data_IF_716689894537
#
_entry.id   IF_716689894537
#
_cell.length_a   1.000
_cell.length_b   1.000
_cell.length_c   1.000
_cell.angle_alpha   90.00
_cell.angle_beta   90.00
_cell.angle_gamma   90.00
#
_symmetry.space_group_name_H-M   'P 1'
#
loop_
_entity.id
_entity.type
_entity.pdbx_description
1 polymer ?
#
# COMPACT_ATOMS: atom_id res chain seq x y z
N UNK A 1 35.04 23.11 -11.26
CA UNK A 1 34.07 22.04 -11.92
C UNK A 1 33.30 22.03 -11.04
N UNK A 2 31.93 21.89 -11.17
CA UNK A 2 31.19 21.78 -9.86
C UNK A 2 31.02 20.50 -9.88
N UNK A 3 31.17 19.95 -9.20
CA UNK A 3 30.82 18.40 -8.43
C UNK A 3 29.17 17.77 -8.98
N UNK A 4 29.59 17.17 -10.97
CA UNK A 4 27.59 16.79 -10.95
C UNK A 4 27.52 15.42 -9.57
N UNK A 5 26.60 15.93 -8.72
CA UNK A 5 25.98 14.82 -7.94
C UNK A 5 24.59 14.15 -8.23
N UNK A 6 25.34 13.01 -8.70
CA UNK A 6 24.02 12.19 -8.91
C UNK A 6 23.03 11.72 -8.19
N UNK A 7 21.91 12.87 -8.27
CA UNK A 7 21.25 12.61 -7.69
C UNK A 7 20.61 11.01 -8.01
N UNK A 8 20.38 10.49 -6.41
CA UNK A 8 20.08 8.99 -6.56
C UNK A 8 18.74 8.30 -6.71
N UNK A 9 18.59 7.69 -8.18
CA UNK A 9 17.22 7.07 -8.94
C UNK A 9 16.05 7.01 -7.68
N UNK A 10 15.49 7.83 -8.32
CA UNK A 10 13.54 7.18 -7.47
C UNK A 10 13.45 5.70 -7.75
N UNK A 11 13.05 4.91 -6.53
CA UNK A 11 12.70 3.84 -6.61
C UNK A 11 11.10 3.62 -7.57
N UNK A 12 11.09 2.73 -8.42
CA UNK A 12 10.16 2.85 -9.42
C UNK A 12 8.94 1.35 -8.57
N UNK A 13 7.74 1.57 -9.64
CA UNK A 13 6.68 0.45 -9.04
C UNK A 13 6.82 -0.40 -10.00
N UNK A 14 6.52 -1.54 -9.05
CA UNK A 14 6.95 -2.61 -10.21
C UNK A 14 6.01 -3.08 -11.47
N UNK A 15 6.20 -3.72 -12.29
CA UNK A 15 5.48 -3.72 -13.52
C UNK A 15 3.98 -4.40 -13.48
N UNK A 16 3.62 -4.76 -12.42
CA UNK A 16 2.03 -5.52 -12.63
C UNK A 16 1.51 -4.24 -11.73
N UNK A 17 2.36 -3.82 -10.58
CA UNK A 17 1.07 -2.42 -10.35
C UNK A 17 1.33 -1.34 -11.07
N UNK A 18 2.17 -0.81 -12.12
CA UNK A 18 1.62 0.49 -13.50
C UNK A 18 0.94 -0.21 -13.96
N UNK A 19 0.64 -1.55 -14.54
CA UNK A 19 -0.37 -1.91 -14.94
C UNK A 19 -1.73 -2.11 -14.92
N UNK A 20 -1.85 -2.44 -13.37
CA UNK A 20 -3.06 -2.37 -12.65
C UNK A 20 -3.40 -0.69 -12.74
N UNK A 21 -2.99 0.30 -12.08
CA UNK A 21 -2.90 1.43 -12.38
C UNK A 21 -3.51 1.95 -13.26
N UNK A 22 -2.80 1.66 -14.51
CA UNK A 22 -3.37 2.41 -15.79
C UNK A 22 -4.12 2.00 -16.06
N UNK A 23 -4.59 0.19 -16.37
CA UNK A 23 -5.87 -0.03 -16.46
C UNK A 23 -7.48 0.62 -15.30
N UNK A 24 -7.10 0.48 -14.31
CA UNK A 24 -7.67 1.15 -13.40
C UNK A 24 -8.44 2.99 -13.80
N UNK A 25 -7.32 3.38 -14.11
CA UNK A 25 -7.11 5.01 -14.66
C UNK A 25 -7.64 4.84 -15.77
N UNK A 26 -7.74 3.77 -16.92
CA UNK A 26 -8.33 4.29 -17.99
C UNK A 26 -9.94 3.66 -17.27
N UNK A 27 -10.03 2.82 -16.67
CA UNK A 27 -11.97 2.51 -16.70
C UNK A 27 -12.39 3.53 -15.87
N UNK A 28 -11.48 4.21 -15.01
CA UNK A 28 -12.44 4.91 -13.67
C UNK A 28 -12.38 6.27 -14.94
N UNK A 29 -11.70 6.98 -15.91
CA UNK A 29 -12.17 8.01 -16.51
C UNK A 29 -12.81 7.56 -18.17
N UNK A 30 -13.19 6.02 -18.50
CA UNK A 30 -14.38 5.63 -19.56
C UNK A 30 -16.06 5.64 -18.23
N UNK A 31 -15.53 5.49 -17.22
CA UNK A 31 -16.95 5.52 -16.23
C UNK A 31 -17.27 6.53 -16.19
N UNK A 32 -16.58 7.84 -15.75
CA UNK A 32 -16.44 9.46 -15.89
C UNK A 32 -17.73 9.78 -17.51
N UNK A 33 -16.59 9.71 -18.21
CA UNK A 33 -17.08 9.51 -19.72
C UNK A 33 -18.59 8.90 -19.84
N UNK A 34 -18.98 7.88 -19.65
CA UNK A 34 -19.85 7.14 -19.74
C UNK A 34 -21.01 7.87 -18.51
N UNK A 35 -20.45 8.14 -17.72
CA UNK A 35 -21.12 8.76 -16.19
C UNK A 35 -22.04 10.44 -16.98
N UNK A 36 -21.23 11.11 -17.12
CA UNK A 36 -21.55 12.21 -17.93
C UNK A 36 -22.69 12.21 -19.15
N UNK A 37 -21.96 11.24 -20.39
CA UNK A 37 -22.79 11.53 -21.31
C UNK A 37 -24.07 10.00 -21.52
N UNK A 38 -24.09 9.09 -20.54
CA UNK A 38 -24.95 8.17 -20.79
C UNK A 38 -25.44 8.04 -19.10
N UNK A 39 -25.25 7.79 -18.65
CA UNK A 39 -25.50 7.15 -17.11
C UNK A 39 -26.74 8.58 -16.36
N UNK A 40 -26.36 9.90 -16.46
CA UNK A 40 -27.33 10.72 -16.17
C UNK A 40 -26.12 11.54 -14.98
N UNK A 41 -24.71 11.78 -14.73
CA UNK A 41 -24.01 12.40 -13.75
C UNK A 41 -24.67 13.31 -13.48
N UNK A 42 -25.49 14.13 -12.33
CA UNK A 42 -25.69 15.44 -12.27
C UNK A 42 -24.61 16.60 -11.85
N UNK A 43 -23.77 16.08 -12.07
CA UNK A 43 -22.31 17.05 -11.50
C UNK A 43 -22.34 18.14 -12.61
N UNK A 44 -21.77 19.24 -12.49
CA UNK A 44 -21.16 19.92 -13.93
C UNK A 44 -20.26 19.77 -14.30
N UNK A 45 -19.86 19.64 -15.81
CA UNK A 45 -19.36 18.71 -16.63
C UNK A 45 -17.74 19.60 -16.46
N UNK A 46 -17.15 20.76 -16.08
CA UNK A 46 -16.09 21.17 -15.99
C UNK A 46 -15.28 20.70 -14.46
N UNK A 47 -16.25 19.76 -13.54
CA UNK A 47 -16.18 19.71 -12.48
C UNK A 47 -14.77 18.40 -11.91
N UNK A 48 -14.92 17.31 -12.98
CA UNK A 48 -13.80 15.76 -13.29
C UNK A 48 -12.86 17.05 -13.82
N UNK A 49 -13.08 18.13 -14.55
CA UNK A 49 -11.53 18.62 -14.99
C UNK A 49 -10.55 19.23 -13.85
N UNK A 50 -11.53 19.68 -13.31
CA UNK A 50 -10.88 20.28 -11.77
C UNK A 50 -10.72 19.26 -11.29
N UNK A 51 -11.20 18.91 -10.69
CA UNK A 51 -11.00 17.55 -9.85
C UNK A 51 -9.34 17.16 -10.10
N UNK A 52 -9.29 16.42 -10.99
CA UNK A 52 -8.09 16.41 -12.34
C UNK A 52 -6.72 16.96 -12.44
N UNK A 53 -7.02 18.16 -12.76
CA UNK A 53 -6.52 19.44 -12.39
C UNK A 53 -5.41 19.38 -10.89
N UNK A 54 -6.37 19.53 -10.32
CA UNK A 54 -6.17 20.17 -8.65
C UNK A 54 -5.17 18.80 -8.25
N UNK A 55 -5.93 17.21 -8.36
CA UNK A 55 -4.44 16.34 -8.15
C UNK A 55 -3.64 16.22 -8.74
N UNK A 56 -3.31 16.40 -10.04
CA UNK A 56 -1.76 16.48 -10.79
C UNK A 56 -1.47 17.55 -9.82
N UNK A 57 -1.63 18.97 -10.08
CA UNK A 57 -0.55 19.90 -9.39
C UNK A 57 -0.54 19.63 -7.78
N UNK A 58 -1.38 19.22 -6.75
CA UNK A 58 -0.83 18.51 -5.82
C UNK A 58 0.31 17.47 -5.67
N UNK A 59 -0.23 16.40 -6.49
CA UNK A 59 0.48 15.60 -6.29
C UNK A 59 2.08 15.89 -7.39
N UNK A 60 2.04 16.78 -8.06
CA UNK A 60 3.31 17.17 -8.44
C UNK A 60 4.64 18.08 -7.67
N UNK A 61 3.35 19.00 -7.17
CA UNK A 61 4.12 19.70 -5.75
C UNK A 61 4.25 19.33 -4.82
N UNK A 62 3.92 17.94 -4.20
CA UNK A 62 3.81 17.10 -2.81
C UNK A 62 5.54 16.52 -3.26
N UNK A 63 5.64 15.94 -4.38
CA UNK A 63 6.76 15.21 -4.65
C UNK A 63 8.03 15.86 -5.23
N UNK A 64 7.56 16.99 -5.07
CA UNK A 64 8.91 18.27 -5.75
C UNK A 64 9.24 18.75 -4.46
N UNK A 65 8.66 19.08 -3.14
CA UNK A 65 8.56 18.86 -2.13
C UNK A 65 9.93 18.03 -1.40
N UNK A 66 9.26 16.48 -1.11
CA UNK A 66 9.73 15.81 -0.84
C UNK A 66 10.73 15.25 -1.56
N UNK A 67 11.23 15.75 -2.79
CA UNK A 67 12.34 15.20 -3.52
C UNK A 67 13.61 16.22 -3.36
N UNK A 68 13.06 17.40 -3.16
CA UNK A 68 13.84 18.41 -2.30
C UNK A 68 14.65 18.06 -1.36
N UNK A 69 13.81 17.90 -0.51
CA UNK A 69 14.10 17.37 1.00
C UNK A 69 14.86 16.43 1.35
N UNK A 70 14.32 15.01 0.53
CA UNK A 70 15.16 13.68 0.72
C UNK A 70 16.65 14.23 -0.57
N UNK A 71 17.21 15.08 -1.19
CA UNK A 71 17.63 15.08 -1.88
C UNK A 71 17.93 14.14 -3.16
N UNK A 72 17.12 13.45 -3.47
CA UNK A 72 16.41 13.05 -4.80
C UNK A 72 16.32 12.98 -5.86
N UNK A 73 16.23 13.10 -7.02
CA UNK A 73 15.48 13.36 -8.15
C UNK A 73 13.94 12.82 -8.30
N UNK A 74 13.40 14.12 -8.70
CA UNK A 74 11.38 13.61 -8.34
C UNK A 74 11.00 12.43 -9.28
N UNK A 75 10.30 11.77 -9.19
CA UNK A 75 9.84 10.27 -9.75
C UNK A 75 9.49 10.63 -11.50
N UNK A 76 8.49 11.81 -11.23
CA UNK A 76 8.37 12.34 -12.63
C UNK A 76 9.44 12.63 -13.24
N UNK A 77 10.57 12.72 -13.01
CA UNK A 77 11.70 12.82 -13.93
C UNK A 77 12.26 11.60 -14.98
N UNK A 78 11.79 10.67 -13.83
CA UNK A 78 12.53 9.17 -14.45
C UNK A 78 11.68 8.82 -15.68
N UNK A 79 12.34 8.32 -16.79
CA UNK A 79 12.10 7.88 -18.12
C UNK A 79 10.96 9.01 -18.89
N UNK A 80 11.32 9.81 -19.21
CA UNK A 80 10.73 11.62 -19.39
C UNK A 80 8.96 11.25 -20.00
N UNK A 81 8.19 11.45 -20.68
CA UNK A 81 6.88 11.85 -21.15
C UNK A 81 5.78 10.29 -20.17
N UNK A 82 6.33 9.03 -20.68
CA UNK A 82 5.89 7.91 -20.15
C UNK A 82 5.74 7.70 -18.13
N UNK A 83 7.12 8.48 -17.91
CA UNK A 83 7.05 7.98 -16.60
C UNK A 83 6.95 9.18 -15.76
N UNK A 84 6.36 10.43 -16.44
CA UNK A 84 5.12 11.90 -15.98
C UNK A 84 3.71 10.87 -15.78
N UNK A 85 3.20 10.53 -16.93
CA UNK A 85 2.04 9.82 -17.14
C UNK A 85 1.96 8.54 -16.04
N UNK A 86 3.01 7.60 -15.75
CA UNK A 86 2.83 6.58 -14.91
C UNK A 86 3.04 7.40 -13.40
N UNK A 87 3.51 7.80 -13.36
CA UNK A 87 4.00 8.80 -11.88
C UNK A 87 1.65 9.62 -11.44
N UNK A 88 1.45 10.02 -12.69
CA UNK A 88 0.06 10.97 -12.24
C UNK A 88 -1.14 9.74 -11.92
N UNK A 89 -1.11 8.38 -12.54
CA UNK A 89 -2.35 7.30 -12.70
C UNK A 89 -3.02 8.01 -11.27
N UNK A 90 -1.95 7.54 -9.80
CA UNK A 90 -2.99 7.55 -8.67
C UNK A 90 -3.46 8.71 -8.75
N UNK A 91 -2.82 9.58 -8.91
CA UNK A 91 -3.77 11.36 -8.56
C UNK A 91 -4.71 11.15 -9.45
N UNK A 92 -4.84 10.71 -10.91
CA UNK A 92 -5.57 11.29 -11.60
C UNK A 92 -7.07 10.13 -11.14
N UNK A 93 -6.99 8.81 -11.22
CA UNK A 93 -7.56 8.08 -10.24
C UNK A 93 -8.73 8.58 -8.82
N UNK A 94 -7.76 9.32 -7.78
CA UNK A 94 -7.87 9.85 -6.74
C UNK A 94 -9.35 11.36 -6.84
N UNK A 95 -8.29 12.07 -7.88
CA UNK A 95 -9.01 12.99 -8.09
C UNK A 95 -10.81 13.20 -8.65
N UNK A 96 -10.94 11.82 -9.74
CA UNK A 96 -11.82 11.17 -10.40
C UNK A 96 -12.75 10.45 -9.28
N UNK A 97 -12.53 9.65 -8.75
CA UNK A 97 -13.09 9.07 -7.42
C UNK A 97 -13.57 10.25 -6.71
N UNK A 98 -12.90 10.62 -6.02
CA UNK A 98 -13.25 12.00 -5.36
C UNK A 98 -14.92 13.00 -5.98
N UNK A 99 -14.53 13.11 -6.79
CA UNK A 99 -15.37 14.04 -7.77
C UNK A 99 -17.07 13.25 -7.89
N UNK A 100 -16.84 11.67 -8.89
CA UNK A 100 -17.86 11.18 -8.93
C UNK A 100 -18.58 10.31 -7.72
N UNK A 101 -18.08 10.49 -6.68
CA UNK A 101 -18.29 9.76 -5.32
C UNK A 101 -18.70 11.11 -4.22
N UNK A 102 -18.64 11.84 -4.40
CA UNK A 102 -19.55 13.10 -3.80
C UNK A 102 -20.13 14.22 -4.34
N UNK A 103 -20.99 14.41 -3.76
CA UNK A 103 -22.22 15.12 -3.82
C UNK A 103 -21.59 17.05 -2.74
N UNK A 104 -21.63 17.76 -3.48
CA UNK A 104 -21.33 18.87 -2.86
C UNK A 104 -21.91 20.13 -3.38
N UNK A 105 -23.19 20.02 -3.57
CA UNK A 105 -24.33 20.86 -4.32
C UNK A 105 -23.55 21.86 -5.57
N UNK A 106 -23.45 23.44 -4.90
CA UNK A 106 -22.72 24.37 -5.98
C UNK A 106 -21.75 24.16 -5.77
N UNK A 107 -20.39 23.98 -4.60
CA UNK A 107 -19.26 24.51 -3.97
C UNK A 107 -18.36 23.28 -4.22
N UNK A 108 -17.67 24.24 -5.80
CA UNK A 108 -16.34 23.38 -6.38
C UNK A 108 -15.81 23.70 -5.58
N UNK A 109 -15.16 24.34 -4.48
CA UNK A 109 -14.39 24.40 -3.69
C UNK A 109 -14.15 23.58 -2.45
N UNK A 110 -15.52 22.81 -2.12
CA UNK A 110 -15.31 21.39 -1.23
C UNK A 110 -14.33 20.57 -1.96
N UNK A 111 -15.55 20.08 -2.94
CA UNK A 111 -14.64 19.44 -3.78
C UNK A 111 -12.80 19.25 -4.03
N UNK A 112 -12.34 20.19 -4.44
CA UNK A 112 -11.43 20.48 -4.65
C UNK A 112 -10.67 20.36 -3.29
N UNK A 113 -10.91 20.94 -1.88
CA UNK A 113 -10.49 20.75 -0.51
C UNK A 113 -10.15 18.82 -0.17
N UNK A 114 -11.53 18.51 -0.39
CA UNK A 114 -11.22 16.69 -0.69
C UNK A 114 -10.77 16.30 -1.15
N UNK A 115 -10.12 16.67 -2.70
CA UNK A 115 -9.24 15.96 -3.62
C UNK A 115 -7.72 16.58 -3.27
N UNK A 116 -7.61 18.02 -2.40
CA UNK A 116 -5.86 17.91 -1.57
C UNK A 116 -5.96 17.13 -0.56
N UNK A 117 -6.76 16.98 0.23
CA UNK A 117 -7.01 16.41 1.80
C UNK A 117 -6.63 14.65 1.03
N UNK A 118 -7.45 14.33 0.30
CA UNK A 118 -6.99 12.88 -0.53
C UNK A 118 -5.55 12.82 -0.88
N UNK A 119 -4.86 13.94 -1.76
CA UNK A 119 -3.67 13.38 -2.35
C UNK A 119 -2.93 13.38 -1.36
N UNK A 120 -3.15 14.81 -0.71
CA UNK A 120 -2.03 14.81 0.83
C UNK A 120 -2.21 13.84 1.28
N UNK A 121 -2.93 13.07 1.81
CA UNK A 121 -2.93 11.84 3.08
C UNK A 121 -1.68 10.82 2.27
N UNK A 122 -1.27 10.87 1.40
CA UNK A 122 -0.20 9.57 0.52
C UNK A 122 1.19 10.25 1.36
N UNK A 123 0.95 11.75 1.31
CA UNK A 123 2.45 12.56 1.66
C UNK A 123 2.58 12.12 3.41
N UNK A 124 1.68 12.76 4.19
CA UNK A 124 1.67 12.55 5.39
C UNK A 124 1.56 11.33 6.33
N UNK A 125 0.54 10.51 5.74
CA UNK A 125 0.06 9.38 6.38
C UNK A 125 0.93 8.18 5.87
N UNK A 126 2.19 8.33 6.72
CA UNK A 126 2.62 6.89 6.41
C UNK A 126 3.00 5.97 7.58
N UNK A 127 3.03 4.81 7.18
CA UNK A 127 3.53 3.83 8.23
C UNK A 127 4.67 2.76 7.74
N UNK A 128 5.58 2.47 8.03
CA UNK A 128 6.70 1.51 8.20
C UNK A 128 6.25 0.33 8.13
N UNK A 129 6.48 -0.09 6.79
CA UNK A 129 6.02 -1.32 6.13
C UNK A 129 7.30 -2.36 5.38
N UNK A 130 7.68 -3.67 5.91
CA UNK A 130 9.26 -4.05 5.81
C UNK A 130 10.02 -3.32 5.04
N UNK A 131 10.31 -2.16 6.31
CA UNK A 131 11.59 -1.37 5.72
C UNK A 131 11.51 -0.44 5.18
N UNK A 132 10.48 -0.12 4.45
CA UNK A 132 9.54 0.88 3.67
C UNK A 132 8.21 1.84 4.54
N UNK A 133 8.69 2.79 3.90
CA UNK A 133 7.43 3.92 4.35
C UNK A 133 6.34 3.97 3.04
N UNK A 134 4.89 3.58 3.50
CA UNK A 134 4.08 2.81 2.48
C UNK A 134 2.79 4.05 3.09
N UNK A 135 1.77 4.52 2.23
CA UNK A 135 0.76 5.06 3.06
C UNK A 135 -0.18 3.85 3.17
N UNK A 136 -1.38 4.24 4.50
CA UNK A 136 -2.13 3.00 4.83
C UNK A 136 -3.36 3.53 4.90
N UNK A 137 -3.47 5.14 4.57
CA UNK A 137 -5.11 5.54 4.24
C UNK A 137 -5.69 5.71 2.61
N UNK A 138 -6.83 5.21 2.32
CA UNK A 138 -7.17 5.09 0.93
C UNK A 138 -7.41 6.22 1.18
N UNK A 139 -6.80 7.41 -0.22
CA UNK A 139 -6.56 8.55 -0.31
C UNK A 139 -8.34 9.08 -0.40
N UNK A 140 -8.77 8.80 -1.94
CA UNK A 140 -9.96 9.29 -2.53
C UNK A 140 -11.02 8.64 -1.16
N UNK A 141 -11.35 7.78 -0.25
CA UNK A 141 -11.60 7.15 0.75
C UNK A 141 -11.38 8.64 2.06
N UNK A 142 -10.89 8.81 2.24
CA UNK A 142 -10.35 10.02 3.48
C UNK A 142 -10.53 10.82 2.81
N UNK A 143 -10.27 11.69 1.87
CA UNK A 143 -10.53 12.56 1.30
C UNK A 143 -12.24 13.39 1.63
N UNK A 144 -13.01 11.34 1.13
CA UNK A 144 -14.30 11.99 1.18
C UNK A 144 -14.84 12.05 2.76
N UNK A 145 -14.26 10.84 3.63
CA UNK A 145 -14.56 11.16 5.15
C UNK A 145 -14.77 12.56 5.85
N UNK A 146 -13.51 13.13 5.11
CA UNK A 146 -12.78 14.42 5.60
C UNK A 146 -14.21 15.41 5.46
N UNK A 147 -14.44 15.02 3.99
CA UNK A 147 -15.52 16.40 3.33
C UNK A 147 -16.54 16.26 4.46
N UNK A 148 -17.44 14.93 4.72
CA UNK A 148 -18.41 14.40 5.23
C UNK A 148 -18.40 15.25 7.06
N UNK A 149 -17.24 15.12 7.40
CA UNK A 149 -16.67 15.35 8.85
C UNK A 149 -16.94 16.73 9.33
N UNK A 150 -16.36 17.80 7.81
CA UNK A 150 -16.25 19.32 7.93
C UNK A 150 -17.54 19.76 7.56
N UNK A 151 -18.05 19.51 6.59
CA UNK A 151 -19.20 20.15 5.99
C UNK A 151 -20.65 19.32 5.80
N UNK A 152 -21.75 19.44 6.91
CA UNK A 152 -22.24 18.13 7.09
C UNK A 152 -23.41 18.05 6.10
N UNK A 153 -23.22 19.39 5.09
CA UNK A 153 -24.34 19.75 3.98
C UNK A 153 -23.94 18.87 2.99
N UNK A 154 -22.34 18.50 2.85
CA UNK A 154 -22.24 17.51 1.72
C UNK A 154 -22.70 15.84 1.94
N UNK A 155 -22.48 15.57 0.48
CA UNK A 155 -23.17 14.05 1.26
C UNK A 155 -22.34 13.02 0.10
N UNK A 156 -22.98 12.04 -0.35
CA UNK A 156 -22.54 11.04 -1.18
C UNK A 156 -22.93 10.92 -2.14
N UNK A 157 -22.27 10.65 -3.23
CA UNK A 157 -23.21 10.68 -4.57
C UNK A 157 -24.66 10.20 -4.53
N UNK A 158 -25.96 10.14 -5.00
CA UNK A 158 -26.73 9.23 -4.82
C UNK A 158 -26.81 8.20 -5.88
N UNK A 159 -27.36 6.55 -5.12
CA UNK A 159 -27.08 5.63 -6.06
C UNK A 159 -27.51 5.94 -7.38
N UNK A 160 -28.57 6.89 -7.80
CA UNK A 160 -29.57 6.51 -8.75
C UNK A 160 -28.97 7.80 -9.71
N UNK A 161 -27.26 8.07 -9.39
CA UNK A 161 -26.53 8.74 -10.13
C UNK A 161 -25.90 8.37 -11.28
N UNK A 162 -25.33 7.04 -10.93
CA UNK A 162 -25.23 5.83 -11.92
C UNK A 162 -26.13 5.21 -12.71
N UNK A 163 -27.09 6.19 -12.69
CA UNK A 163 -28.12 4.83 -13.51
C UNK A 163 -29.52 5.21 -14.31
N UNK A 164 -29.23 7.11 -13.65
CA UNK A 164 -30.49 7.79 -14.03
C UNK A 164 -31.29 7.63 -15.57
N UNK A 165 -30.22 7.72 -16.59
CA UNK A 165 -30.29 7.70 -17.71
C UNK A 165 -30.52 5.95 -18.22
N UNK A 166 -30.70 5.06 -17.48
CA UNK A 166 -30.51 3.69 -17.83
C UNK A 166 -32.12 3.37 -17.54
N UNK A 167 -32.92 2.71 -18.64
CA UNK A 167 -34.03 2.22 -17.85
C UNK A 167 -34.21 0.48 -18.00
N UNK A 168 -34.89 -0.31 -17.47
CA UNK A 168 -34.97 -1.63 -17.78
C UNK A 168 -34.13 -2.40 -17.70
N UNK A 169 -33.17 -3.78 -18.94
CA UNK A 169 -32.04 -4.78 -18.35
C UNK A 169 -30.71 -3.59 -18.34
N UNK A 170 -30.68 -2.34 -18.35
CA UNK A 170 -30.06 -1.83 -18.60
C UNK A 170 -29.73 -1.15 -17.25
N UNK A 171 -30.20 -1.62 -16.18
CA UNK A 171 -30.30 -1.12 -14.89
C UNK A 171 -29.30 -2.03 -14.19
N UNK A 172 -29.44 -3.51 -14.57
CA UNK A 172 -28.89 -4.35 -14.13
C UNK A 172 -27.18 -4.78 -15.10
N UNK A 173 -27.31 -4.33 -16.12
CA UNK A 173 -26.12 -4.36 -17.08
C UNK A 173 -25.08 -4.33 -16.60
N UNK A 174 -24.95 -2.73 -16.02
CA UNK A 174 -24.18 -1.52 -15.77
C UNK A 174 -23.43 -2.44 -14.52
N UNK A 175 -24.23 -2.42 -13.18
CA UNK A 175 -23.71 -2.94 -12.31
C UNK A 175 -22.86 -4.38 -12.28
N UNK A 176 -23.52 -5.13 -13.27
CA UNK A 176 -22.58 -6.24 -13.21
C UNK A 176 -21.50 -6.50 -14.05
N UNK A 177 -21.29 -5.40 -15.32
CA UNK A 177 -20.05 -4.82 -15.77
C UNK A 177 -18.86 -4.65 -14.93
N UNK A 178 -19.43 -3.63 -14.08
CA UNK A 178 -18.53 -2.72 -12.86
C UNK A 178 -18.23 -3.98 -11.90
N UNK A 179 -19.29 -5.42 -11.36
CA UNK A 179 -18.61 -6.34 -10.52
C UNK A 179 -17.98 -7.36 -11.19
N UNK A 180 -18.11 -7.70 -12.34
CA UNK A 180 -17.44 -8.49 -13.47
C UNK A 180 -15.51 -7.97 -13.46
N UNK A 181 -15.83 -6.63 -13.84
CA UNK A 181 -14.17 -5.95 -14.17
C UNK A 181 -13.76 -6.14 -12.65
N UNK A 182 -14.16 -5.40 -11.67
CA UNK A 182 -13.87 -5.35 -10.34
C UNK A 182 -13.12 -6.44 -10.20
N UNK A 183 -14.21 -7.24 -10.49
CA UNK A 183 -13.80 -8.90 -9.54
C UNK A 183 -11.93 -9.62 -10.48
N UNK A 184 -12.64 -9.28 -11.27
CA UNK A 184 -11.33 -9.70 -12.33
C UNK A 184 -10.12 -9.39 -12.01
N UNK A 185 -10.11 -7.99 -11.95
CA UNK A 185 -9.18 -7.31 -11.30
C UNK A 185 -8.83 -7.24 -10.00
N UNK A 186 -9.31 -8.00 -9.35
CA UNK A 186 -9.00 -8.15 -7.59
C UNK A 186 -8.60 -9.34 -7.81
N UNK A 187 -9.45 -10.65 -8.47
CA UNK A 187 -8.76 -12.22 -8.49
C UNK A 187 -7.19 -12.03 -9.35
N UNK A 188 -7.26 -11.42 -10.32
CA UNK A 188 -5.66 -11.63 -11.18
C UNK A 188 -4.60 -11.21 -11.31
N UNK A 189 -4.54 -9.32 -10.35
CA UNK A 189 -3.78 -8.18 -10.03
C UNK A 189 -3.67 -8.03 -8.85
N UNK A 190 -4.39 -7.66 -7.70
CA UNK A 190 -4.42 -7.64 -7.05
C UNK A 190 -4.70 -8.45 -5.50
N UNK A 191 -5.30 -9.31 -5.99
CA UNK A 191 -5.20 -10.61 -5.27
C UNK A 191 -5.97 -10.46 -3.76
N UNK A 192 -6.67 -9.81 -4.03
CA UNK A 192 -8.11 -9.21 -3.10
C UNK A 192 -9.38 -9.98 -2.14
N UNK A 193 -9.19 -11.21 -2.79
CA UNK A 193 -10.72 -12.00 -2.72
C UNK A 193 -11.08 -12.04 -1.10
N UNK A 194 -9.92 -12.60 -0.94
CA UNK A 194 -10.43 -13.19 0.80
C UNK A 194 -10.73 -11.68 1.70
N UNK A 195 -10.61 -10.63 1.27
CA UNK A 195 -11.14 -8.80 1.69
C UNK A 195 -12.52 -8.96 1.21
N UNK A 196 -12.74 -8.94 -0.19
CA UNK A 196 -14.05 -8.99 -0.54
C UNK A 196 -14.97 -9.78 -0.04
N UNK A 197 -14.47 -10.65 0.38
CA UNK A 197 -15.44 -11.72 0.87
C UNK A 197 -15.86 -11.35 2.18
N UNK A 198 -15.16 -11.48 3.39
CA UNK A 198 -15.00 -11.21 4.72
C UNK A 198 -15.56 -9.74 4.61
N UNK A 199 -15.14 -8.98 3.47
CA UNK A 199 -16.22 -7.63 3.73
C UNK A 199 -17.57 -7.63 2.95
N UNK A 200 -18.15 -8.39 2.48
CA UNK A 200 -19.56 -8.95 1.87
C UNK A 200 -20.06 -9.68 2.91
N UNK A 201 -19.62 -11.43 3.31
CA UNK A 201 -20.21 -11.81 4.17
C UNK A 201 -19.81 -11.31 5.97
N UNK A 202 -19.04 -10.28 6.38
CA UNK A 202 -19.52 -9.35 7.19
C UNK A 202 -20.76 -8.65 7.51
N UNK A 203 -21.03 -7.81 6.04
CA UNK A 203 -21.78 -7.09 5.55
C UNK A 203 -23.29 -7.32 5.93
N UNK A 204 -23.33 -8.55 5.16
CA UNK A 204 -24.76 -9.10 5.80
C UNK A 204 -25.03 -9.58 7.33
N UNK A 205 -23.81 -10.48 7.71
CA UNK A 205 -23.79 -10.58 9.05
C UNK A 205 -24.35 -9.52 10.01
N UNK A 206 -23.59 -8.45 10.04
CA UNK A 206 -23.85 -7.18 10.98
C UNK A 206 -25.17 -6.35 10.24
N UNK A 207 -25.90 -6.75 9.09
CA UNK A 207 -27.01 -6.00 8.97
C UNK A 207 -28.39 -7.34 9.67
N UNK A 208 -28.01 -8.40 9.40
CA UNK A 208 -29.05 -9.24 10.07
C UNK A 208 -28.63 -8.97 11.52
N UNK A 209 -27.56 -9.16 12.26
CA UNK A 209 -27.58 -8.74 13.43
C UNK A 209 -28.13 -7.45 14.38
N UNK A 210 -28.35 -6.19 13.70
CA UNK A 210 -28.98 -5.26 14.07
C UNK A 210 -30.55 -4.81 13.31
N UNK A 211 -30.64 -6.42 12.40
CA UNK A 211 -32.38 -6.49 12.32
C UNK A 211 -33.03 -6.92 13.56
N UNK A 212 -32.04 -8.25 14.23
CA UNK A 212 -32.54 -8.66 14.71
C UNK A 212 -32.74 -8.02 16.51
N UNK A 213 -31.91 -7.53 16.96
CA UNK A 213 -31.38 -6.95 17.81
C UNK A 213 -31.83 -5.68 18.18
N UNK A 214 -31.64 -4.53 17.03
CA UNK A 214 -32.44 -3.02 16.95
C UNK A 214 -33.57 -3.14 16.19
N UNK A 215 -34.35 -4.13 15.79
CA UNK A 215 -35.20 -3.89 14.90
C UNK A 215 -35.19 -3.11 13.18
N UNK A 216 -34.26 -3.31 13.31
CA UNK A 216 -34.06 -2.47 11.53
C UNK A 216 -34.75 -3.64 10.72
N UNK A 217 -35.45 -3.16 8.88
CA UNK A 217 -35.52 -3.68 8.49
C UNK A 217 -34.00 -4.36 7.94
N UNK A 218 -34.32 -5.67 7.42
CA UNK A 218 -32.97 -6.60 6.96
C UNK A 218 -33.10 -5.90 5.36
N UNK A 219 -33.92 -6.43 4.96
CA UNK A 219 -34.64 -6.00 3.46
C UNK A 219 -33.42 -4.55 3.13
N UNK A 220 -34.05 -3.44 4.26
CA UNK A 220 -33.52 -2.21 3.58
C UNK A 220 -31.92 -1.77 4.07
N UNK A 221 -31.79 -2.42 5.09
CA UNK A 221 -30.26 -2.54 5.50
C UNK A 221 -29.36 -2.95 4.54
N UNK A 222 -29.86 -3.95 3.33
CA UNK A 222 -29.25 -4.79 2.46
C UNK A 222 -29.78 -4.40 0.90
N UNK A 223 -30.15 -3.67 1.17
CA UNK A 223 -30.44 -2.84 -0.18
C UNK A 223 -29.56 -2.05 -0.78
N UNK A 224 -28.35 -1.53 -0.03
CA UNK A 224 -27.04 -0.87 -0.13
C UNK A 224 -26.71 -2.01 -1.14
N UNK A 225 -26.71 -3.16 -0.92
CA UNK A 225 -25.87 -3.66 -1.62
C UNK A 225 -25.93 -3.86 -2.96
N UNK A 226 -27.18 -3.56 -3.50
CA UNK A 226 -27.63 -3.61 -5.08
C UNK A 226 -27.29 -2.54 -6.03
N UNK A 227 -26.60 -1.63 -5.34
CA UNK A 227 -26.45 0.00 -5.69
C UNK A 227 -25.09 -0.22 -6.76
N UNK A 228 -24.97 0.17 -7.76
CA UNK A 228 -23.35 0.82 -8.41
C UNK A 228 -22.65 1.36 -7.78
N UNK A 229 -22.35 2.19 -6.26
CA UNK A 229 -21.60 2.93 -5.34
C UNK A 229 -21.32 2.06 -4.78
N UNK A 230 -21.81 0.75 -4.01
CA UNK A 230 -21.35 -0.40 -3.21
C UNK A 230 -20.75 -1.24 -3.79
N UNK A 231 -20.92 -1.65 -4.99
CA UNK A 231 -20.03 -2.29 -6.40
C UNK A 231 -18.86 -1.72 -6.49
N UNK A 232 -18.91 -0.14 -6.72
CA UNK A 232 -17.61 0.44 -7.28
C UNK A 232 -16.57 0.80 -5.57
N UNK A 233 -17.34 0.75 -4.28
CA UNK A 233 -16.61 0.67 -3.02
C UNK A 233 -15.76 -0.32 -2.89
N UNK A 234 -16.46 -1.74 -3.34
CA UNK A 234 -16.47 -3.22 -3.28
C UNK A 234 -15.08 -3.74 -3.39
N UNK A 235 -14.95 -2.97 -4.97
CA UNK A 235 -14.11 -3.37 -5.49
C UNK A 235 -12.75 -2.45 -6.15
N UNK A 236 -13.03 -1.08 -6.21
CA UNK A 236 -12.13 -0.30 -6.05
C UNK A 236 -11.78 0.37 -5.06
N UNK A 237 -12.30 0.82 -3.43
CA UNK A 237 -11.74 1.22 -2.39
C UNK A 237 -11.76 0.53 -1.23
N UNK A 238 -12.26 -0.41 -0.74
CA UNK A 238 -12.06 -0.84 0.03
C UNK A 238 -10.85 -2.16 -0.26
N UNK A 239 -10.92 -2.58 -1.40
CA UNK A 239 -9.69 -3.25 -2.24
C UNK A 239 -8.50 -2.63 -2.65
N UNK A 240 -8.06 -1.50 -2.33
CA UNK A 240 -7.13 -0.63 -2.89
C UNK A 240 -5.59 -1.24 -2.35
N UNK A 241 -5.19 -1.63 -3.24
CA UNK A 241 -3.67 -2.40 -2.38
C UNK A 241 -2.42 -1.68 -2.11
N UNK A 242 -2.56 -0.09 -2.07
CA UNK A 242 -1.83 0.48 -1.41
C UNK A 242 -2.37 0.32 0.32
N UNK A 243 -3.30 0.16 0.47
CA UNK A 243 -3.76 0.58 2.04
C UNK A 243 -3.96 -0.88 2.36
N UNK A 244 -4.92 -1.76 1.44
CA UNK A 244 -5.02 -3.25 2.21
C UNK A 244 -3.99 -4.26 2.47
N UNK A 245 -4.39 -4.76 3.47
CA UNK A 245 -3.13 -6.27 3.74
C UNK A 245 -2.97 -7.22 2.52
N UNK A 246 -1.82 -7.54 2.50
CA UNK A 246 -1.34 -8.74 1.79
C UNK A 246 -2.12 -10.16 1.95
N UNK A 247 -1.20 -10.83 3.69
CA UNK A 247 -2.06 -11.91 3.98
C UNK A 247 -3.44 -12.11 4.13
N UNK A 248 -3.81 -13.51 3.39
CA UNK A 248 -4.94 -13.96 3.78
C UNK A 248 -5.71 -13.59 5.24
N UNK A 249 -4.69 -14.37 5.77
CA UNK A 249 -5.75 -13.57 7.49
C UNK A 249 -5.83 -12.36 7.68
N UNK A 250 -4.58 -11.22 7.52
CA UNK A 250 -5.32 -9.90 7.29
C UNK A 250 -6.13 -9.04 6.50
N UNK A 251 -6.51 -9.84 5.08
CA UNK A 251 -7.43 -9.81 4.76
C UNK A 251 -8.71 -9.64 4.77
N UNK A 252 -8.68 -11.08 5.64
CA UNK A 252 -10.16 -11.50 6.48
C UNK A 252 -10.99 -10.25 7.78
N UNK A 253 -9.62 -9.91 8.27
CA UNK A 253 -9.55 -9.34 9.91
C UNK A 253 -10.20 -7.90 9.18
N UNK A 254 -9.47 -7.43 7.93
CA UNK A 254 -9.69 -5.80 7.40
C UNK A 254 -11.34 -6.22 6.81
N UNK A 255 -11.52 -6.59 6.26
CA UNK A 255 -12.58 -6.86 5.24
C UNK A 255 -14.12 -6.75 6.84
N UNK A 256 -13.74 -7.70 7.69
CA UNK A 256 -14.66 -8.39 8.32
C UNK A 256 -14.80 -6.90 9.38
N UNK A 257 -13.23 -5.96 9.64
CA UNK A 257 -13.47 -4.98 10.43
C UNK A 257 -14.20 -3.79 9.64
N UNK A 258 -14.26 -3.51 8.77
CA UNK A 258 -14.81 -2.56 7.95
C UNK A 258 -16.16 -2.51 7.90
N UNK A 259 -16.42 -4.21 7.89
CA UNK A 259 -18.02 -4.32 8.22
C UNK A 259 -18.67 -3.89 9.46
N UNK A 260 -17.92 -4.68 10.62
CA UNK A 260 -18.04 -4.57 11.95
C UNK A 260 -18.35 -2.89 12.56
N UNK A 261 -17.40 -2.28 11.70
CA UNK A 261 -16.95 -0.59 11.93
C UNK A 261 -18.36 0.07 11.22
N UNK A 262 -18.73 -0.43 10.04
CA UNK A 262 -19.91 -0.08 9.40
C UNK A 262 -21.32 -0.13 10.26
N UNK A 263 -21.05 -1.71 10.81
CA UNK A 263 -22.25 -1.72 11.50
C UNK A 263 -22.90 -0.86 12.49
N UNK A 264 -21.49 -0.98 13.37
CA UNK A 264 -21.74 0.05 14.87
C UNK A 264 -21.96 1.90 14.59
N UNK A 265 -21.46 2.34 13.05
CA UNK A 265 -21.50 3.69 12.65
C UNK A 265 -22.94 3.92 12.28
N UNK A 266 -23.45 2.86 11.83
CA UNK A 266 -24.87 2.59 10.87
C UNK A 266 -25.73 2.69 12.42
N UNK A 267 -25.57 1.76 13.45
CA UNK A 267 -26.18 1.49 14.78
C UNK A 267 -26.20 2.79 15.47
N UNK A 268 -25.18 3.57 15.87
CA UNK A 268 -25.45 4.72 16.26
C UNK A 268 -25.56 5.92 15.34
N UNK A 269 -26.49 5.67 14.29
CA UNK A 269 -27.42 6.77 13.24
C UNK A 269 -26.53 7.52 12.31
N UNK A 270 -25.13 7.26 12.22
CA UNK A 270 -23.83 7.50 11.52
C UNK A 270 -24.45 7.89 9.94
N UNK A 271 -25.13 8.72 9.01
CA UNK A 271 -25.12 8.24 7.79
C UNK A 271 -23.58 8.05 6.91
N UNK A 272 -23.70 7.80 5.66
CA UNK A 272 -22.33 7.42 5.24
C UNK A 272 -21.29 6.41 5.77
N UNK A 273 -21.10 5.69 6.56
CA UNK A 273 -20.83 4.83 7.31
C UNK A 273 -19.71 4.26 7.07
N UNK A 274 -19.69 3.63 5.47
CA UNK A 274 -18.73 3.25 4.82
C UNK A 274 -17.49 3.74 4.57
N UNK A 275 -17.76 5.13 4.10
CA UNK A 275 -16.40 5.95 4.06
C UNK A 275 -15.70 6.19 5.39
N UNK A 276 -16.44 6.12 6.72
CA UNK A 276 -15.73 6.63 7.64
C UNK A 276 -15.23 5.41 8.55
N UNK A 277 -15.88 4.11 8.29
CA UNK A 277 -15.37 2.45 8.61
C UNK A 277 -14.27 2.20 8.04
N UNK A 278 -14.08 2.56 6.80
CA UNK A 278 -12.58 2.31 6.15
C UNK A 278 -11.77 3.45 6.05
N UNK A 279 -11.98 4.57 6.73
CA UNK A 279 -10.92 4.97 7.71
C UNK A 279 -10.59 5.06 8.32
N UNK A 280 -11.76 4.38 9.27
CA UNK A 280 -11.24 4.25 10.98
C UNK A 280 -10.38 2.93 11.03
N UNK A 281 -10.91 2.15 10.08
CA UNK A 281 -10.01 0.62 10.07
C UNK A 281 -8.52 1.06 9.88
N UNK A 282 -8.47 1.68 8.49
CA UNK A 282 -6.86 2.16 7.93
C UNK A 282 -6.87 2.60 8.92
N UNK A 283 -6.93 3.10 9.56
CA UNK A 283 -6.59 4.41 10.90
C UNK A 283 -5.61 3.51 11.93
N UNK A 284 -6.29 2.87 12.45
CA UNK A 284 -6.38 1.63 13.28
C UNK A 284 -5.25 0.97 12.90
N UNK A 285 -4.95 0.34 11.61
CA UNK A 285 -4.06 -0.46 11.16
C UNK A 285 -2.70 0.39 11.45
N UNK A 286 -3.01 1.34 10.66
CA UNK A 286 -1.79 2.37 10.49
C UNK A 286 -0.94 2.44 12.03
N UNK A 287 -2.05 3.18 13.25
CA UNK A 287 -1.75 3.01 14.56
C UNK A 287 -1.03 1.16 15.08
N UNK A 288 -1.62 0.51 15.03
CA UNK A 288 -0.79 -0.59 14.66
C UNK A 288 0.55 -1.23 14.54
N UNK A 289 0.54 -0.36 12.83
CA UNK A 289 1.87 -0.56 12.20
C UNK A 289 2.93 -0.01 13.14
N UNK A 290 2.65 0.89 13.48
CA UNK A 290 3.36 2.27 14.33
C UNK A 290 3.67 1.67 15.30
N UNK A 291 3.14 1.20 16.37
CA UNK A 291 3.27 0.23 17.43
C UNK A 291 4.03 -0.97 16.98
N UNK A 292 3.72 -1.69 16.55
CA UNK A 292 4.84 -2.88 16.18
C UNK A 292 6.45 -2.39 15.79
N UNK A 293 6.71 -1.19 14.94
CA UNK A 293 8.14 -0.58 14.92
C UNK A 293 8.22 0.06 15.81
N UNK A 294 7.73 0.79 16.81
CA UNK A 294 8.22 1.16 18.76
C UNK A 294 8.60 -0.04 18.70
N UNK A 295 7.82 -1.13 19.40
CA UNK A 295 8.62 -1.89 19.89
C UNK A 295 9.43 -3.28 19.43
N UNK A 296 9.82 -3.46 18.25
CA UNK A 296 10.74 -3.81 17.39
C UNK A 296 11.60 -3.01 17.62
N UNK A 297 11.79 -1.71 18.01
CA UNK A 297 12.78 -0.72 17.85
C UNK A 297 13.64 -0.98 19.04
N UNK A 298 12.62 -1.01 20.41
CA UNK A 298 12.24 -1.31 21.65
C UNK A 298 13.74 -2.26 22.12
N UNK A 299 12.55 -3.58 21.34
CA UNK A 299 13.54 -4.85 21.09
C UNK A 299 14.82 -4.67 20.74
N UNK A 300 15.18 -3.98 20.12
CA UNK A 300 16.49 -4.67 18.94
C UNK A 300 17.64 -3.44 20.32
N UNK A 301 17.05 -2.39 20.69
CA UNK A 301 17.75 -1.15 21.42
C UNK A 301 18.15 -2.10 23.12
N UNK A 302 17.73 -2.93 23.39
CA UNK A 302 17.61 -3.63 25.19
C UNK A 302 18.61 -5.28 24.41
N UNK A 303 18.51 -5.81 23.41
CA UNK A 303 19.39 -6.75 22.80
C UNK A 303 20.72 -6.06 22.34
N UNK A 304 20.80 -4.74 21.91
CA UNK A 304 21.89 -4.24 21.98
C UNK A 304 22.65 -3.76 23.34
N UNK A 305 21.94 -3.78 24.21
CA UNK A 305 22.64 -3.16 25.49
C UNK A 305 22.84 -4.18 26.23
N UNK A 306 22.21 -5.54 25.82
CA UNK A 306 22.74 -6.77 26.58
C UNK A 306 23.71 -7.68 25.58
N UNK A 307 24.12 -7.02 24.64
CA UNK A 307 25.56 -7.78 24.12
C UNK A 307 26.56 -7.27 25.24
N UNK A 308 27.31 -8.59 25.42
CA UNK A 308 28.55 -8.02 26.47
C UNK A 308 29.23 -7.16 25.80
N UNK A 309 29.75 -6.01 26.35
CA UNK A 309 31.38 -5.56 25.49
C UNK A 309 32.80 -6.27 25.66
N UNK A 310 32.74 -7.02 24.66
CA UNK A 310 33.60 -7.70 24.00
C UNK A 310 35.21 -6.78 24.33
N UNK A 311 35.68 -7.40 25.60
CA UNK A 311 36.97 -6.61 25.79
C UNK A 311 37.64 -6.00 24.85
N UNK A 312 37.91 -4.63 25.12
CA UNK A 312 39.35 -3.95 24.76
C UNK A 312 40.01 -4.53 24.61
N UNK A 313 41.04 -5.19 23.72
CA UNK A 313 42.27 -5.79 23.65
C UNK A 313 42.99 -4.32 24.11
N UNK A 314 43.23 -5.11 25.47
CA UNK A 314 44.22 -4.65 26.64
C UNK A 314 45.14 -4.74 25.59
N UNK A 315 45.95 -3.48 25.62
CA UNK A 315 47.75 -3.34 25.20
C UNK A 315 48.22 -4.10 26.67
N UNK A 316 48.51 -4.92 26.12
CA UNK A 316 49.65 -5.89 27.09
C UNK A 316 50.72 -5.53 26.55
N UNK A 317 51.73 -4.79 27.36
CA UNK A 317 52.86 -4.35 27.15
C UNK A 317 53.64 -5.87 26.84
N UNK A 318 54.35 -6.13 25.88
CA UNK A 318 54.78 -7.17 25.76
C UNK A 318 56.57 -6.45 25.66
N UNK A 319 57.44 -6.52 26.15
CA UNK A 319 58.86 -6.57 26.52
C UNK A 319 59.30 -7.55 25.17
N UNK A 320 60.46 -6.29 24.30
CA UNK A 320 61.04 -6.57 23.13
C UNK A 320 62.07 -7.72 23.42
N UNK A 321 61.74 -9.25 22.73
CA UNK A 321 62.99 -10.24 22.77
C UNK A 321 63.36 -10.25 21.65
N UNK A 322 65.05 -10.24 21.17
CA UNK A 322 65.86 -10.17 20.25
C UNK A 322 65.89 -11.88 19.42
N UNK A 323 66.65 -10.92 18.20
CA UNK A 323 67.02 -12.47 17.57
C UNK A 323 67.96 -12.93 17.65
N UNK A 324 68.45 -13.85 17.66
CA UNK A 324 69.52 -14.92 17.07
C UNK A 324 68.75 -16.74 16.85
N UNK A 325 69.59 -17.51 16.63
CA UNK A 325 69.36 -18.18 15.05
C UNK A 325 69.26 -19.63 15.19
N UNK A 326 68.32 -20.35 14.14
CA UNK A 326 68.11 -21.62 13.72
C UNK A 326 69.39 -22.71 13.98
N UNK A 327 69.46 -23.84 14.11
CA UNK A 327 69.78 -24.96 13.54
C UNK A 327 68.70 -26.37 13.06
N UNK A 328 68.72 -26.93 11.95
CA UNK A 328 68.39 -27.67 11.25
C UNK A 328 68.73 -29.20 11.70
N UNK A 329 68.49 -30.44 10.84
CA UNK A 329 66.92 -31.05 11.14
C UNK A 329 67.32 -32.93 11.62
N UNK A 330 66.23 -32.79 12.11
CA UNK A 330 65.83 -34.72 12.17
C UNK A 330 64.24 -34.74 12.40
N UNK A 331 64.10 -36.09 11.46
CA UNK A 331 62.79 -36.73 11.18
C UNK A 331 62.70 -37.80 11.93
N UNK A 332 61.49 -38.46 11.97
CA UNK A 332 60.14 -38.59 11.93
C UNK A 332 59.46 -39.26 12.85
N UNK A 333 57.69 -38.00 12.84
CA UNK A 333 56.52 -38.53 13.77
C UNK A 333 56.41 -39.76 14.73
N UNK A 334 55.19 -39.39 15.28
CA UNK A 334 53.98 -40.04 14.90
C UNK A 334 52.86 -39.49 15.03
N UNK A 335 52.10 -39.80 14.75
CA UNK A 335 50.11 -38.57 14.24
C UNK A 335 49.37 -39.70 14.98
N UNK A 336 48.11 -39.26 16.03
CA UNK A 336 46.99 -37.94 16.08
C UNK A 336 46.43 -37.89 17.11
N UNK A 337 46.02 -36.71 17.99
CA UNK A 337 45.28 -36.79 18.70
C UNK A 337 44.73 -34.91 18.24
N UNK A 338 43.10 -34.63 17.73
CA UNK A 338 42.42 -33.96 18.07
C UNK A 338 42.68 -32.52 17.41
N UNK A 339 42.48 -31.83 16.24
CA UNK A 339 42.35 -31.03 15.95
C UNK A 339 41.01 -30.26 16.17
N UNK A 340 40.82 -29.45 16.74
CA UNK A 340 39.60 -28.46 16.80
C UNK A 340 39.18 -27.85 15.81
N UNK A 341 37.89 -27.16 15.22
CA UNK A 341 37.91 -26.78 13.82
C UNK A 341 38.48 -25.31 13.49
N UNK A 342 39.27 -25.30 12.58
CA UNK A 342 40.22 -24.26 11.77
C UNK A 342 38.86 -23.18 10.77
N UNK A 343 38.62 -22.02 11.48
CA UNK A 343 38.25 -20.99 10.66
C UNK A 343 38.89 -20.78 9.52
N UNK A 344 38.65 -21.42 8.15
CA UNK A 344 39.16 -20.69 6.67
C UNK A 344 38.51 -19.51 6.44
N UNK A 345 39.56 -18.41 6.69
CA UNK A 345 39.42 -17.47 5.88
C UNK A 345 39.61 -17.76 4.54
N UNK A 346 37.72 -17.27 3.81
CA UNK A 346 37.88 -17.90 1.87
C UNK A 346 38.55 -15.89 1.98
N UNK A 347 39.47 -16.21 0.93
CA UNK A 347 39.61 -15.34 0.04
C UNK A 347 39.19 -15.12 -1.18
N UNK A 348 38.60 -14.14 -1.46
CA UNK A 348 37.35 -13.55 -2.42
C UNK A 348 38.15 -13.14 -3.73
N UNK A 349 38.26 -13.81 -4.49
CA UNK A 349 38.53 -13.70 -6.47
C UNK A 349 38.68 -12.96 -6.88
N UNK A 350 37.29 -11.22 -6.15
CA UNK A 350 36.94 -10.26 -6.57
C UNK A 350 35.86 -10.41 -7.54
N UNK A 351 35.72 -11.44 -8.20
CA UNK A 351 34.78 -11.64 -9.43
C UNK A 351 33.19 -12.10 -8.76
N UNK A 352 32.43 -11.37 -8.23
CA UNK A 352 30.82 -11.61 -7.69
C UNK A 352 30.45 -12.90 -7.93
N UNK A 353 30.18 -13.40 -9.24
CA UNK A 353 30.08 -14.54 -9.72
C UNK A 353 30.43 -15.69 -9.14
N UNK A 354 31.94 -16.18 -8.97
CA UNK A 354 33.24 -17.30 -8.78
C UNK A 354 32.92 -17.14 -7.45
N UNK A 355 33.14 -16.22 -6.72
CA UNK A 355 32.70 -16.07 -5.24
C UNK A 355 31.20 -16.25 -4.40
N UNK A 356 29.87 -16.34 -5.07
CA UNK A 356 28.93 -16.35 -4.78
C UNK A 356 28.36 -15.48 -3.96
N UNK A 357 28.60 -14.09 -4.35
CA UNK A 357 27.79 -12.84 -3.37
C UNK A 357 27.08 -12.36 -4.55
N UNK A 358 27.28 -12.53 -5.65
CA UNK A 358 26.07 -12.08 -6.98
C UNK A 358 24.81 -12.35 -6.98
N UNK A 359 23.86 -11.48 -7.40
CA UNK A 359 21.97 -11.58 -6.95
C UNK A 359 21.35 -11.55 -8.24
N UNK A 360 22.30 -12.40 -9.24
CA UNK A 360 21.73 -12.76 -10.84
C UNK A 360 20.85 -14.29 -10.35
N UNK A 361 19.60 -14.07 -10.84
CA UNK A 361 18.71 -15.21 -10.55
C UNK A 361 18.72 -16.34 -10.75
N UNK A 362 20.14 -17.07 -12.06
CA UNK A 362 20.28 -17.70 -12.04
C UNK A 362 20.75 -18.58 -11.10
N UNK A 363 22.33 -17.80 -10.22
CA UNK A 363 23.20 -18.04 -9.20
C UNK A 363 22.36 -18.00 -7.93
N UNK A 364 21.40 -17.53 -7.76
CA UNK A 364 20.55 -17.43 -6.34
C UNK A 364 20.27 -18.87 -6.39
N UNK A 365 19.27 -19.56 -7.74
CA UNK A 365 18.72 -20.73 -7.39
C UNK A 365 19.84 -21.90 -6.94
N UNK A 366 20.94 -22.01 -7.61
CA UNK A 366 21.84 -22.47 -7.75
C UNK A 366 22.40 -22.79 -6.12
N UNK A 367 22.37 -21.65 -5.09
CA UNK A 367 23.09 -21.29 -4.05
C UNK A 367 21.92 -22.36 -3.22
N UNK A 368 20.59 -22.44 -3.57
CA UNK A 368 19.34 -22.73 -2.31
C UNK A 368 19.64 -24.35 -2.62
N UNK A 369 20.16 -24.92 -4.16
CA UNK A 369 20.04 -26.40 -3.91
C UNK A 369 21.17 -27.18 -3.24
N UNK A 370 22.52 -26.28 -3.60
CA UNK A 370 23.99 -26.64 -2.23
C UNK A 370 23.44 -26.57 -1.01
N UNK A 371 22.79 -25.93 -0.60
CA UNK A 371 22.56 -25.64 0.80
C UNK A 371 21.62 -26.87 0.93
N UNK A 372 20.65 -27.34 0.14
CA UNK A 372 19.79 -28.87 0.59
C UNK A 372 20.95 -29.62 0.61
N UNK A 373 22.05 -29.85 0.04
CA UNK A 373 22.92 -31.24 0.38
C UNK A 373 23.86 -31.19 1.30
N UNK A 374 23.99 -29.63 2.05
CA UNK A 374 25.13 -29.73 3.07
C UNK A 374 24.48 -29.80 4.51
N UNK A 375 22.96 -30.12 5.05
CA UNK A 375 22.25 -30.62 5.62
C UNK A 375 22.57 -31.80 5.90
N UNK A 376 23.18 -33.00 6.83
CA UNK A 376 23.07 -34.19 6.97
C UNK A 376 21.92 -34.46 8.08
N UNK A 377 21.03 -35.40 8.09
CA UNK A 377 20.26 -36.00 9.20
C UNK A 377 20.60 -36.41 10.17
#
# INVERSE_FOLDING_TARGET
>A
MPETKTLTAAPRHDVKVTTALRRFAISISVLNIAGYTFLGFEQPWLWPFIAVLTAYVVEITLEAVSARGEKRAPRYAGGGFKGMVEFLFPAHITGLAVNMLTYVNDRVWVMIFGVIVAVGTKWVLRAPLKGRMRHYMNPSNFGIAVILLLFPWASIAPPYHFTEYLYGPADWVLPAIILTLGTMLNAKLTGRMWLIMAWLVGFVVQAVVRGLVMGTSIPAALGMMTGVAFVLFTNYMVTDPGTSPSKRSSQIAFGAGVAAMYGVLTALGIAYGIFFATALVCLIRGGYLWGLHFLSKQRETVARQALPVAASPEHGNAPAEQFAPAPEPSAPAPVPADAAPRTAAVVLSGDPCKDGTCFHGKCAADRVTKKKAAVPV
#
